data_IF_992215099505
#
_entry.id   IF_992215099505
#
_cell.length_a   1.000
_cell.length_b   1.000
_cell.length_c   1.000
_cell.angle_alpha   90.00
_cell.angle_beta   90.00
_cell.angle_gamma   90.00
#
_symmetry.space_group_name_H-M   'P 1'
#
loop_
_entity.id
_entity.type
_entity.pdbx_description
1 polymer ?
#
# COMPACT_ATOMS: atom_id res chain seq x y z
N UNK A 1 47.17 -18.48 0.09
CA UNK A 1 46.94 -17.67 0.62
C UNK A 1 46.11 -16.13 -0.01
N UNK A 2 44.75 -17.22 -0.08
CA UNK A 2 44.10 -16.08 -0.76
C UNK A 2 42.54 -16.24 -0.49
N UNK A 3 42.29 -16.89 -0.02
CA UNK A 3 40.51 -16.95 0.83
C UNK A 3 39.88 -16.32 1.73
N UNK A 4 40.82 -15.61 2.57
CA UNK A 4 41.13 -14.81 3.66
C UNK A 4 40.87 -13.35 3.47
N UNK A 5 40.74 -12.79 2.59
CA UNK A 5 40.49 -11.58 2.04
C UNK A 5 39.15 -11.08 1.62
N UNK A 6 38.47 -12.53 0.20
CA UNK A 6 36.86 -11.94 0.06
C UNK A 6 35.97 -12.41 1.15
N UNK A 7 36.28 -12.59 2.66
CA UNK A 7 35.35 -13.15 3.70
C UNK A 7 35.13 -11.42 4.71
N UNK A 8 36.73 -11.06 4.61
CA UNK A 8 36.33 -9.53 4.79
C UNK A 8 35.60 -8.67 4.75
N UNK A 9 35.38 -8.48 2.85
CA UNK A 9 35.25 -7.59 2.08
C UNK A 9 33.46 -7.78 1.96
N UNK A 10 33.49 -8.49 2.18
CA UNK A 10 31.12 -9.05 1.97
C UNK A 10 30.84 -8.84 3.46
N UNK A 11 31.59 -8.80 4.72
CA UNK A 11 31.56 -8.04 6.04
C UNK A 11 31.13 -6.64 6.19
N UNK A 12 32.66 -6.20 5.46
CA UNK A 12 32.09 -4.57 5.51
C UNK A 12 30.99 -4.16 4.58
N UNK A 13 31.01 -4.57 3.58
CA UNK A 13 29.92 -3.83 2.78
C UNK A 13 28.60 -4.64 3.30
N UNK A 14 28.18 -5.29 4.03
CA UNK A 14 27.10 -5.63 5.24
C UNK A 14 26.64 -4.73 6.02
N UNK A 15 27.38 -3.34 6.53
CA UNK A 15 27.32 -2.59 7.18
C UNK A 15 26.62 -1.28 6.88
N UNK A 16 27.28 -0.92 5.65
CA UNK A 16 26.17 0.41 5.05
C UNK A 16 25.27 0.17 4.19
N UNK A 17 23.99 -0.72 4.86
CA UNK A 17 22.66 -0.54 4.28
C UNK A 17 22.30 -0.05 5.36
N UNK A 18 22.13 0.98 5.53
CA UNK A 18 21.25 1.65 6.38
C UNK A 18 19.90 1.77 6.38
N UNK A 19 19.12 0.71 7.21
CA UNK A 19 17.99 0.84 6.96
C UNK A 19 17.25 1.35 6.71
N UNK A 20 16.45 2.14 6.09
CA UNK A 20 15.09 2.73 5.95
C UNK A 20 14.13 2.61 7.09
N UNK A 21 14.53 3.44 7.64
CA UNK A 21 13.80 3.74 9.30
C UNK A 21 12.64 4.47 8.77
N UNK A 22 11.16 3.34 9.43
CA UNK A 22 9.99 3.80 9.23
C UNK A 22 9.33 4.09 10.93
N UNK A 23 8.96 5.60 11.19
CA UNK A 23 8.62 5.40 12.24
C UNK A 23 6.99 5.77 12.38
N UNK A 24 6.08 4.67 13.30
CA UNK A 24 4.79 4.91 12.82
C UNK A 24 4.57 5.93 13.72
N UNK A 25 3.32 6.87 13.56
CA UNK A 25 2.75 7.68 14.43
C UNK A 25 1.08 7.56 14.37
N UNK A 26 0.64 7.73 15.20
CA UNK A 26 -0.87 7.36 15.50
C UNK A 26 -1.68 8.71 15.64
N UNK A 27 -0.79 9.59 16.00
CA UNK A 27 -1.39 11.10 16.54
C UNK A 27 -0.17 12.39 15.75
N UNK A 28 -0.83 12.78 14.71
CA UNK A 28 -0.66 13.82 13.66
C UNK A 28 0.70 15.05 14.92
N UNK A 29 0.38 15.36 15.92
CA UNK A 29 1.18 15.87 16.41
C UNK A 29 2.37 15.53 17.22
N UNK A 30 2.07 14.05 16.97
CA UNK A 30 3.71 13.36 17.50
C UNK A 30 4.74 13.39 16.14
N UNK A 31 4.21 13.88 15.18
CA UNK A 31 5.41 14.04 13.67
C UNK A 31 6.84 14.79 14.38
N UNK A 32 7.60 14.28 14.19
CA UNK A 32 9.19 15.29 14.67
C UNK A 32 9.53 16.26 13.87
N UNK A 33 8.92 16.52 12.29
CA UNK A 33 8.86 17.61 12.09
C UNK A 33 7.69 18.11 10.89
N UNK A 34 7.11 19.57 10.66
CA UNK A 34 6.27 19.39 9.60
C UNK A 34 6.70 19.48 8.57
N UNK A 35 7.75 19.84 7.98
CA UNK A 35 8.47 19.82 6.75
C UNK A 35 9.39 18.05 6.02
N UNK A 36 8.17 18.32 5.08
CA UNK A 36 8.45 16.81 4.44
C UNK A 36 8.68 17.17 2.85
N UNK A 37 9.03 16.59 2.13
CA UNK A 37 9.56 16.57 0.76
C UNK A 37 8.61 15.97 -0.32
N UNK A 38 8.00 14.80 0.30
CA UNK A 38 6.81 14.46 -0.49
C UNK A 38 5.66 13.99 0.61
N UNK A 39 4.29 14.24 0.19
CA UNK A 39 3.39 13.75 0.93
C UNK A 39 2.21 12.78 0.49
N UNK A 40 2.42 11.90 0.72
CA UNK A 40 1.64 10.44 0.30
C UNK A 40 0.53 10.55 0.89
N UNK A 41 -0.45 10.86 0.55
CA UNK A 41 -2.28 10.91 0.74
C UNK A 41 -2.89 9.37 0.76
N UNK A 42 -2.97 8.33 1.58
CA UNK A 42 -3.09 7.30 1.42
C UNK A 42 -2.39 6.20 0.88
N UNK A 43 -1.65 5.65 2.00
CA UNK A 43 -1.12 4.41 1.56
C UNK A 43 -1.53 3.34 0.94
N UNK A 44 -2.40 3.17 0.31
CA UNK A 44 -3.00 2.23 -0.15
C UNK A 44 -1.94 1.47 -1.04
N UNK A 45 -2.47 0.39 -2.45
CA UNK A 45 -1.52 -0.33 -3.04
C UNK A 45 -0.30 0.25 -4.13
N UNK A 46 -1.04 1.28 -4.68
CA UNK A 46 -0.31 1.94 -5.05
C UNK A 46 0.77 3.07 -4.29
N UNK A 47 -0.29 4.03 -3.33
CA UNK A 47 0.81 5.05 -2.43
C UNK A 47 2.02 4.65 -1.73
N UNK A 48 1.91 3.22 -1.17
CA UNK A 48 2.78 2.04 -0.40
C UNK A 48 3.96 1.76 -1.27
N UNK A 49 3.84 1.41 -2.69
CA UNK A 49 4.75 1.44 -3.64
C UNK A 49 5.72 2.66 -3.68
N UNK A 50 4.74 3.77 -4.14
CA UNK A 50 5.37 4.93 -4.36
C UNK A 50 6.21 5.84 -2.91
N UNK A 51 5.81 5.87 -1.89
CA UNK A 51 6.23 6.21 -0.80
C UNK A 51 7.56 5.46 -0.30
N UNK A 52 7.89 3.60 -0.69
CA UNK A 52 8.88 2.80 -0.41
C UNK A 52 10.15 3.36 -1.42
N UNK A 53 9.36 3.83 -2.81
CA UNK A 53 10.52 4.33 -3.83
C UNK A 53 10.69 5.78 -3.48
N UNK A 54 9.81 6.51 -3.21
CA UNK A 54 10.52 7.99 -2.75
C UNK A 54 12.03 7.31 -1.31
N UNK A 55 11.40 6.69 -0.70
CA UNK A 55 12.26 6.18 0.71
C UNK A 55 13.19 5.88 0.45
N UNK A 56 13.55 5.10 -0.92
CA UNK A 56 15.51 4.73 -1.19
C UNK A 56 15.83 5.60 -1.02
N UNK A 57 15.39 6.84 -1.26
CA UNK A 57 16.96 8.24 -1.29
C UNK A 57 16.61 8.85 -0.30
N UNK A 58 17.68 8.54 0.93
CA UNK A 58 17.94 8.83 2.02
C UNK A 58 18.13 10.89 2.63
N UNK A 59 17.78 11.39 1.33
CA UNK A 59 17.82 12.84 1.20
C UNK A 59 15.92 13.27 1.69
N UNK A 60 15.41 12.16 0.73
CA UNK A 60 13.92 12.66 1.41
C UNK A 60 13.68 12.38 2.49
N UNK A 61 12.70 13.30 2.61
CA UNK A 61 11.35 12.93 4.07
C UNK A 61 10.48 12.86 3.35
N UNK A 62 10.08 11.37 3.00
CA UNK A 62 8.49 11.30 2.91
C UNK A 62 7.42 10.87 4.34
N UNK A 63 6.23 11.76 3.96
CA UNK A 63 5.25 11.48 5.22
C UNK A 63 4.18 10.40 4.07
N UNK A 64 3.56 9.29 4.50
CA UNK A 64 2.70 8.47 4.48
C UNK A 64 1.82 7.95 5.59
N UNK A 65 0.44 8.55 5.20
CA UNK A 65 -0.82 8.56 5.81
C UNK A 65 -1.93 6.82 5.33
N UNK A 66 -1.66 6.77 6.62
CA UNK A 66 -2.62 5.44 6.39
C UNK A 66 -3.68 5.92 7.52
N UNK A 67 -4.73 4.57 7.81
CA UNK A 67 -5.63 4.07 8.63
C UNK A 67 -5.23 2.59 8.99
N UNK A 68 -4.72 2.39 10.02
CA UNK A 68 -4.60 0.67 10.67
C UNK A 68 -5.35 0.40 11.73
N UNK A 69 -6.51 -0.79 10.70
CA UNK A 69 -7.49 -1.86 12.21
C UNK A 69 -6.79 -3.39 11.49
N UNK A 70 -6.60 -3.73 12.89
CA UNK A 70 -6.41 -5.21 13.09
C UNK A 70 -8.11 -6.12 12.53
N UNK A 71 -7.83 -6.58 11.88
CA UNK A 71 -9.66 -7.35 11.70
C UNK A 71 -9.65 -8.77 10.86
N UNK A 72 -10.33 -9.80 11.47
CA UNK A 72 -9.55 -11.30 11.35
C UNK A 72 -10.56 -11.50 9.68
N UNK A 73 -11.17 -10.56 9.16
CA UNK A 73 -11.91 -10.73 7.63
C UNK A 73 -10.85 -10.36 6.94
N UNK A 74 -9.77 -9.10 7.17
CA UNK A 74 -8.69 -8.68 6.26
C UNK A 74 -7.62 -9.81 6.50
N UNK A 75 -7.01 -10.50 7.72
CA UNK A 75 -5.83 -11.57 8.51
C UNK A 75 -6.01 -12.46 7.39
N UNK A 76 -7.63 -12.85 7.81
CA UNK A 76 -7.34 -14.10 7.49
C UNK A 76 -8.35 -14.55 5.51
N UNK A 77 -7.76 -14.69 4.27
CA UNK A 77 -7.89 -14.35 3.10
C UNK A 77 -9.34 -15.40 3.08
N UNK A 78 -9.62 -16.38 3.57
CA UNK A 78 -11.21 -17.22 3.67
C UNK A 78 -12.30 -15.97 3.83
N UNK A 79 -12.16 -15.22 4.72
CA UNK A 79 -13.15 -14.52 4.81
C UNK A 79 -13.20 -13.13 4.30
N UNK A 80 -12.30 -13.06 3.23
CA UNK A 80 -12.80 -11.96 2.23
C UNK A 80 -14.03 -11.72 1.55
N UNK A 81 -15.13 -12.29 1.51
CA UNK A 81 -16.27 -11.88 1.35
C UNK A 81 -17.04 -10.97 2.49
N UNK A 82 -17.04 -11.61 3.95
CA UNK A 82 -17.09 -10.95 4.98
C UNK A 82 -16.80 -9.07 5.14
N UNK A 83 -16.00 -8.77 4.13
CA UNK A 83 -15.26 -7.45 4.40
C UNK A 83 -16.47 -6.47 3.81
N UNK A 84 -17.19 -6.73 2.85
CA UNK A 84 -18.17 -5.71 2.83
C UNK A 84 -19.27 -4.97 3.75
N UNK A 85 -19.65 -3.98 3.99
CA UNK A 85 -20.53 -3.16 4.81
C UNK A 85 -19.79 -3.12 6.41
N UNK A 86 -18.53 -3.34 6.35
CA UNK A 86 -17.95 -3.54 7.85
C UNK A 86 -17.02 -2.47 8.17
N UNK A 87 -16.49 -2.58 9.44
CA UNK A 87 -15.58 -1.52 9.73
C UNK A 87 -14.40 -0.95 8.58
N UNK A 88 -13.98 -2.25 7.80
CA UNK A 88 -12.97 -2.29 6.94
C UNK A 88 -13.12 -1.79 5.99
N UNK A 89 -14.47 -1.08 5.61
CA UNK A 89 -14.92 -1.04 3.96
C UNK A 89 -15.53 0.68 4.12
N UNK A 90 -15.67 1.57 3.10
CA UNK A 90 -15.99 2.50 2.81
C UNK A 90 -16.98 2.58 2.79
N UNK A 91 -17.73 1.15 2.73
CA UNK A 91 -19.46 0.92 2.18
C UNK A 91 -19.81 2.13 1.22
N UNK A 92 -18.99 2.02 0.23
CA UNK A 92 -19.62 2.83 -1.01
C UNK A 92 -20.87 2.29 -1.57
N UNK A 93 -22.20 2.81 -1.95
CA UNK A 93 -23.03 1.92 -2.69
C UNK A 93 -23.22 3.03 -4.03
N UNK A 94 -23.48 2.19 -5.17
CA UNK A 94 -23.91 2.92 -6.40
C UNK A 94 -25.02 3.26 -6.14
N UNK A 95 -25.10 5.06 -7.10
CA UNK A 95 -26.83 5.71 -7.33
C UNK A 95 -27.79 4.05 -7.93
N UNK A 96 -29.27 4.63 -7.69
CA UNK A 96 -30.28 3.30 -8.54
C UNK A 96 -29.55 3.68 -9.93
N UNK A 97 -29.05 1.79 -10.41
CA UNK A 97 -28.91 2.02 -11.50
C UNK A 97 -30.34 1.68 -12.32
N UNK A 98 -30.77 2.12 -13.37
CA UNK A 98 -31.53 1.87 -14.67
C UNK A 98 -31.47 0.54 -15.05
N UNK A 99 -30.35 0.08 -15.64
CA UNK A 99 -29.75 -1.25 -16.23
C UNK A 99 -29.95 -2.31 -15.40
N UNK A 100 -30.20 -1.99 -13.43
CA UNK A 100 -30.76 -2.50 -12.65
C UNK A 100 -31.63 -2.88 -11.85
N UNK A 101 -32.67 -2.48 -12.60
CA UNK A 101 -34.17 -2.42 -12.11
C UNK A 101 -34.50 -1.15 -10.97
N UNK A 102 -33.39 -0.69 -10.87
CA UNK A 102 -33.12 0.80 -9.98
C UNK A 102 -32.43 0.29 -8.40
N UNK A 103 -32.09 -0.62 -8.94
CA UNK A 103 -30.93 -1.11 -7.50
C UNK A 103 -29.80 -0.42 -7.48
N UNK A 104 -29.40 -0.23 -6.08
CA UNK A 104 -27.97 0.18 -5.38
C UNK A 104 -27.30 -1.50 -5.43
N UNK A 105 -26.20 -1.25 -5.68
CA UNK A 105 -25.09 -1.97 -5.87
C UNK A 105 -24.01 -1.64 -4.51
N UNK A 106 -23.15 -3.12 -3.61
CA UNK A 106 -22.29 -2.30 -2.63
C UNK A 106 -21.12 -2.60 -3.77
N UNK A 107 -20.52 -1.33 -3.75
CA UNK A 107 -19.02 -1.45 -4.60
C UNK A 107 -18.26 -1.64 -3.15
N UNK A 108 -17.69 -2.81 -2.79
CA UNK A 108 -16.81 -2.74 -1.36
C UNK A 108 -15.42 -2.18 -1.53
N UNK A 109 -14.79 -0.87 -0.90
CA UNK A 109 -13.16 -0.60 -1.12
C UNK A 109 -12.88 -0.62 0.40
N UNK A 110 -11.56 -1.62 0.80
CA UNK A 110 -10.78 -0.93 1.47
C UNK A 110 -10.67 -0.02 2.33
N UNK A 111 -11.15 0.16 3.72
CA UNK A 111 -10.89 1.13 5.02
C UNK A 111 -9.62 0.44 5.37
N UNK A 112 -8.31 -0.06 5.53
CA UNK A 112 -7.62 -0.21 6.35
C UNK A 112 -6.27 -0.27 5.44
N UNK A 113 -5.04 -0.61 6.22
CA UNK A 113 -3.86 -0.90 5.85
C UNK A 113 -3.85 -2.09 4.70
N UNK A 114 -3.59 -1.20 3.53
CA UNK A 114 -3.58 -2.08 2.05
C UNK A 114 -4.61 -1.64 1.32
N UNK A 115 -5.59 -1.05 2.22
CA UNK A 115 -6.55 -0.63 1.07
C UNK A 115 -7.93 -1.85 0.44
N UNK A 116 -8.11 -1.80 -0.50
CA UNK A 116 -8.86 -2.95 -1.64
C UNK A 116 -7.97 -3.86 -2.12
N UNK A 117 -6.95 -3.91 -1.59
CA UNK A 117 -5.74 -5.30 -1.55
C UNK A 117 -5.86 -6.17 -0.22
N UNK A 118 -6.20 -5.42 0.72
CA UNK A 118 -6.48 -6.27 2.17
C UNK A 118 -7.91 -7.12 2.19
N UNK A 119 -8.70 -6.29 1.26
CA UNK A 119 -10.15 -6.88 1.32
C UNK A 119 -10.82 -7.83 -0.02
N UNK A 120 -9.55 -7.81 -0.81
CA UNK A 120 -9.91 -8.56 -1.79
C UNK A 120 -10.00 -10.21 -2.06
N UNK A 121 -9.56 -10.66 -2.84
CA UNK A 121 -9.34 -12.33 -3.12
C UNK A 121 -8.47 -12.91 -3.26
N UNK A 122 -7.40 -12.12 -2.91
CA UNK A 122 -5.63 -12.40 -3.20
C UNK A 122 -5.60 -13.34 -4.68
N UNK A 123 -6.38 -12.57 -5.49
CA UNK A 123 -6.08 -13.28 -7.47
C UNK A 123 -5.00 -12.06 -7.58
N UNK A 124 -4.41 -12.66 -8.54
CA UNK A 124 -3.35 -12.13 -8.85
C UNK A 124 -3.75 -12.61 -10.56
N UNK A 125 -3.80 -11.36 -11.46
CA UNK A 125 -3.53 -11.89 -12.74
C UNK A 125 -3.30 -10.33 -13.55
N UNK A 126 -2.38 -10.80 -14.71
CA UNK A 126 -2.12 -9.47 -15.31
C UNK A 126 -2.93 -9.63 -16.40
N UNK A 127 -3.86 -7.98 -17.19
CA UNK A 127 -4.31 -7.69 -18.39
C UNK A 127 -3.49 -8.85 -19.19
N UNK A 128 -4.34 -8.66 -20.34
CA UNK A 128 -3.62 -8.86 -21.69
C UNK A 128 -3.10 -8.16 -22.31
N UNK A 129 -3.26 -8.57 -23.62
CA UNK A 129 -2.72 -7.16 -24.74
C UNK A 129 -3.32 -6.15 -24.39
N UNK A 130 -4.46 -5.47 -23.40
CA UNK A 130 -5.26 -4.50 -23.12
C UNK A 130 -4.30 -3.38 -22.70
N UNK A 131 -3.14 -3.36 -22.23
CA UNK A 131 -1.88 -2.00 -22.30
C UNK A 131 -1.38 -1.51 -23.67
N UNK A 132 -1.70 -2.17 -24.76
CA UNK A 132 -1.44 -1.83 -25.76
C UNK A 132 -2.19 -0.61 -26.47
N UNK A 133 -3.82 -0.99 -26.06
CA UNK A 133 -5.06 -0.15 -26.07
C UNK A 133 -4.37 1.69 -25.55
N UNK A 134 -3.74 1.83 -24.60
CA UNK A 134 -3.10 3.15 -24.27
C UNK A 134 -1.70 3.32 -24.78
N UNK A 135 -1.54 3.76 -25.87
CA UNK A 135 -0.17 3.77 -25.80
C UNK A 135 0.28 5.18 -25.24
N UNK A 136 1.10 4.90 -24.33
CA UNK A 136 2.10 6.00 -23.32
C UNK A 136 2.79 6.49 -24.40
N UNK A 137 2.14 8.00 -24.99
CA UNK A 137 2.49 9.14 -25.25
C UNK A 137 3.48 9.84 -24.28
N UNK A 138 4.65 9.24 -23.90
CA UNK A 138 5.92 9.95 -23.37
C UNK A 138 7.05 10.13 -24.25
#
# INVERSE_FOLDING_TARGET
MTQFSALAFATVFSFFSLPTQAALFTNPANLPSKNYDFIVIGARTAGSVVASRLSEDLTKKVLAMKLVLSNLNVEVPFFAPLSGRTAVDWNYMTVPQQGLNGRSITVPRGFVLGDSSAINFLEWTLGSQDYTLYPLSL
#
